data_IF_429497511089
#
_entry.id   IF_429497511089
#
_cell.length_a   1.000
_cell.length_b   1.000
_cell.length_c   1.000
_cell.angle_alpha   90.00
_cell.angle_beta   90.00
_cell.angle_gamma   90.00
#
_symmetry.space_group_name_H-M   'P 1'
#
loop_
_entity.id
_entity.type
_entity.pdbx_description
1 polymer ?
#
# COMPACT_ATOMS: atom_id res chain seq x y z
N UNK A 1 -9.23 3.13 -2.12
CA UNK A 1 -8.28 1.66 -2.92
C UNK A 1 -9.91 0.83 -2.57
N UNK A 2 -10.46 0.48 -1.08
CA UNK A 2 -11.52 -0.41 -0.96
C UNK A 2 -12.50 -0.50 -1.91
N UNK A 3 -12.90 1.02 -2.17
CA UNK A 3 -14.42 1.11 -2.77
C UNK A 3 -14.08 0.40 -4.22
N UNK A 4 -12.78 1.26 -4.71
CA UNK A 4 -12.38 0.18 -5.95
C UNK A 4 -12.29 -1.16 -5.88
N UNK A 5 -11.33 -1.34 -5.25
CA UNK A 5 -11.27 -2.94 -5.05
C UNK A 5 -12.26 -4.04 -5.21
N UNK A 6 -13.68 -3.01 -4.50
CA UNK A 6 -15.19 -4.05 -3.77
C UNK A 6 -15.76 -4.22 -5.71
N UNK A 7 -15.57 -2.53 -6.10
CA UNK A 7 -16.38 -2.95 -7.38
C UNK A 7 -15.36 -3.38 -8.38
N UNK A 8 -14.25 -3.55 -8.67
CA UNK A 8 -13.83 -4.84 -9.64
C UNK A 8 -14.08 -5.94 -9.05
N UNK A 9 -14.48 -6.17 -7.64
CA UNK A 9 -14.95 -7.64 -7.65
C UNK A 9 -16.12 -7.94 -8.20
N UNK A 10 -17.13 -6.65 -7.72
CA UNK A 10 -18.15 -7.26 -8.32
C UNK A 10 -18.39 -7.15 -9.89
N UNK A 11 -17.82 -6.45 -10.71
CA UNK A 11 -17.54 -6.44 -12.18
C UNK A 11 -17.35 -8.11 -12.43
N UNK A 12 -16.04 -8.67 -11.79
CA UNK A 12 -15.67 -10.08 -11.59
C UNK A 12 -16.95 -10.81 -11.63
N UNK A 13 -17.35 -10.63 -10.71
CA UNK A 13 -18.74 -12.00 -10.17
C UNK A 13 -20.19 -11.55 -11.48
N UNK A 14 -20.28 -10.19 -11.49
CA UNK A 14 -21.29 -10.24 -12.81
C UNK A 14 -21.07 -11.03 -14.21
N UNK A 15 -19.31 -10.78 -14.50
CA UNK A 15 -19.09 -11.80 -15.48
C UNK A 15 -19.11 -12.89 -15.36
N UNK A 16 -18.85 -13.76 -14.80
CA UNK A 16 -19.31 -14.98 -13.99
C UNK A 16 -17.91 -15.57 -13.91
N UNK A 17 -16.69 -14.61 -13.69
CA UNK A 17 -15.57 -14.97 -13.23
C UNK A 17 -15.80 -15.73 -12.47
N UNK A 18 -14.37 -16.83 -12.44
CA UNK A 18 -14.24 -17.70 -11.33
C UNK A 18 -13.15 -16.97 -10.50
N UNK A 19 -14.35 -16.79 -8.97
CA UNK A 19 -13.03 -16.31 -7.94
C UNK A 19 -12.76 -17.19 -7.19
N UNK A 20 -11.56 -17.24 -7.49
CA UNK A 20 -10.72 -18.73 -6.60
C UNK A 20 -10.51 -18.03 -5.13
N UNK A 21 -11.48 -18.80 -4.28
CA UNK A 21 -11.18 -18.80 -2.42
C UNK A 21 -10.04 -18.82 -2.18
N UNK A 22 -9.66 -17.30 -1.86
CA UNK A 22 -8.14 -17.25 -1.19
C UNK A 22 -7.51 -17.59 -0.01
N UNK A 23 -6.78 -18.59 0.00
CA UNK A 23 -6.65 -19.12 1.52
C UNK A 23 -6.70 -18.54 2.21
N UNK A 24 -7.52 -18.82 3.79
CA UNK A 24 -6.96 -18.23 4.89
C UNK A 24 -5.76 -17.90 5.67
N UNK A 25 -5.28 -18.90 5.05
CA UNK A 25 -3.71 -19.08 5.70
C UNK A 25 -2.85 -18.30 4.91
N UNK A 26 -2.42 -18.19 3.92
CA UNK A 26 -1.69 -17.17 2.73
C UNK A 26 -2.13 -15.83 3.36
N UNK A 27 -4.04 -15.46 3.43
CA UNK A 27 -4.16 -13.77 3.71
C UNK A 27 -3.70 -13.58 5.69
N UNK A 28 -3.53 -14.28 6.28
CA UNK A 28 -2.61 -14.80 7.26
C UNK A 28 -1.17 -14.57 7.04
N UNK A 29 -0.72 -15.07 6.43
CA UNK A 29 0.69 -15.06 6.39
C UNK A 29 1.14 -13.64 5.79
N UNK A 30 1.00 -13.58 4.43
CA UNK A 30 0.60 -12.17 4.30
C UNK A 30 0.39 -11.04 4.93
N UNK A 31 -0.45 -11.02 5.77
CA UNK A 31 -0.85 -9.85 6.23
C UNK A 31 0.51 -10.00 7.58
N UNK A 32 0.85 -10.59 8.42
CA UNK A 32 2.09 -11.31 8.90
C UNK A 32 3.41 -10.33 8.47
N UNK A 33 3.02 -10.70 6.93
CA UNK A 33 4.41 -10.17 6.19
C UNK A 33 4.81 -8.67 6.50
N UNK A 34 3.18 -8.43 5.75
CA UNK A 34 3.28 -7.06 5.24
C UNK A 34 3.57 -5.93 7.07
N UNK A 35 2.92 -6.80 7.79
CA UNK A 35 3.14 -6.02 9.25
C UNK A 35 4.44 -5.90 9.82
N UNK A 36 5.06 -7.09 9.69
CA UNK A 36 6.55 -7.32 10.34
C UNK A 36 7.74 -6.44 9.48
N UNK A 37 7.74 -6.47 7.66
CA UNK A 37 8.54 -6.38 6.76
C UNK A 37 8.07 -4.65 6.34
N UNK A 38 7.16 -4.31 6.35
CA UNK A 38 6.72 -3.19 5.61
C UNK A 38 6.65 -3.69 4.49
N UNK A 39 7.42 -2.30 3.58
CA UNK A 39 7.55 -2.05 1.72
C UNK A 39 8.40 -3.02 1.55
N UNK A 40 9.37 -3.87 2.39
CA UNK A 40 10.24 -4.35 2.12
C UNK A 40 9.59 -6.09 2.19
N UNK A 41 8.53 -6.31 2.58
CA UNK A 41 7.90 -7.55 2.44
C UNK A 41 7.61 -8.26 1.33
N UNK A 42 7.42 -9.68 1.51
CA UNK A 42 6.78 -10.22 0.47
C UNK A 42 5.77 -10.93 0.69
N UNK A 43 5.06 -11.03 -0.84
CA UNK A 43 3.62 -11.52 -0.72
C UNK A 43 3.33 -12.62 -1.54
N UNK A 44 2.41 -13.56 -1.07
CA UNK A 44 2.60 -15.30 -1.87
C UNK A 44 1.34 -14.96 -2.61
N UNK A 45 1.33 -15.29 -3.57
CA UNK A 45 0.40 -14.87 -4.44
C UNK A 45 -0.11 -16.14 -5.76
N UNK A 46 0.37 -17.42 -4.97
CA UNK A 46 0.07 -18.64 -5.40
C UNK A 46 0.03 -19.75 -4.11
N UNK A 47 -0.68 -20.77 -4.75
CA UNK A 47 -0.93 -22.35 -3.93
C UNK A 47 0.18 -22.88 -4.06
N UNK A 48 1.65 -23.00 -4.66
CA UNK A 48 2.29 -23.49 -5.43
C UNK A 48 3.66 -22.65 -3.86
N UNK A 49 3.42 -21.37 -3.75
CA UNK A 49 4.13 -20.58 -2.96
C UNK A 49 4.96 -19.64 -3.37
N UNK A 50 4.45 -19.28 -4.74
CA UNK A 50 5.04 -17.96 -5.47
C UNK A 50 5.13 -16.73 -4.67
N UNK A 51 6.37 -16.11 -4.30
CA UNK A 51 6.44 -14.99 -3.71
C UNK A 51 6.96 -13.28 -4.90
N UNK A 52 6.26 -12.87 -4.58
CA UNK A 52 6.23 -11.46 -5.19
C UNK A 52 7.01 -10.20 -4.16
N UNK A 53 7.50 -8.77 -4.18
CA UNK A 53 7.66 -8.08 -3.50
C UNK A 53 6.47 -7.47 -3.21
N UNK A 54 6.29 -6.34 -2.17
CA UNK A 54 4.30 -6.24 -1.34
C UNK A 54 5.15 -4.74 -2.71
N UNK A 55 5.50 -4.02 -2.84
CA UNK A 55 6.28 -2.82 -3.71
C UNK A 55 5.31 -3.46 -4.91
N UNK A 56 5.66 -4.63 -5.92
CA UNK A 56 5.28 -5.21 -6.86
C UNK A 56 3.92 -5.55 -7.15
N UNK A 57 3.33 -6.43 -5.82
CA UNK A 57 2.09 -6.71 -5.28
C UNK A 57 0.92 -5.32 -5.34
N UNK A 58 1.34 -4.35 -4.97
CA UNK A 58 0.66 -3.67 -4.82
C UNK A 58 0.47 -2.52 -6.38
N UNK A 59 1.45 -2.30 -6.99
CA UNK A 59 1.40 -1.93 -8.20
C UNK A 59 0.04 -2.89 -8.93
N UNK A 60 1.00 -4.28 -9.17
CA UNK A 60 -0.08 -4.96 -9.89
C UNK A 60 -1.66 -4.54 -9.60
N UNK A 61 -2.21 -4.72 -8.11
CA UNK A 61 -3.27 -4.29 -7.40
C UNK A 61 -3.98 -3.01 -7.48
N UNK A 62 -3.05 -1.80 -7.61
CA UNK A 62 -3.81 -0.79 -8.42
C UNK A 62 -3.89 -0.50 -9.53
N UNK A 63 -3.23 -1.35 -11.10
CA UNK A 63 -3.43 -1.00 -12.03
C UNK A 63 -4.55 -2.13 -12.23
N UNK A 64 -4.71 -3.19 -11.54
CA UNK A 64 -6.06 -3.93 -11.67
C UNK A 64 -7.15 -3.09 -11.60
N UNK A 65 -7.28 -2.35 -10.12
CA UNK A 65 -8.65 -1.90 -9.62
C UNK A 65 -8.69 -0.13 -10.63
N UNK A 66 -7.39 0.47 -10.85
CA UNK A 66 -8.15 1.73 -11.83
C UNK A 66 -9.21 1.93 -12.43
N UNK A 67 -9.03 0.86 -13.61
CA UNK A 67 -10.33 1.17 -14.44
C UNK A 67 -11.39 1.59 -13.52
N UNK A 68 -12.09 0.86 -12.58
CA UNK A 68 -13.14 0.99 -11.54
C UNK A 68 -12.92 2.39 -10.86
N UNK A 69 -11.79 2.34 -10.21
CA UNK A 69 -11.45 3.87 -9.48
C UNK A 69 -11.83 5.01 -10.58
N UNK A 70 -11.10 5.02 -11.66
CA UNK A 70 -12.25 5.64 -12.50
C UNK A 70 -13.48 5.54 -13.36
N UNK A 71 -14.39 4.90 -13.38
CA UNK A 71 -15.62 4.67 -13.64
C UNK A 71 -16.17 5.42 -12.14
N UNK A 72 -15.77 5.45 -11.13
CA UNK A 72 -16.02 5.63 -9.39
C UNK A 72 -15.73 7.42 -9.05
N UNK A 73 -14.51 7.97 -10.12
CA UNK A 73 -14.37 8.91 -10.36
C UNK A 73 -13.39 9.20 -8.76
N UNK A 74 -12.66 7.73 -8.26
CA UNK A 74 -11.87 7.35 -7.45
C UNK A 74 -10.43 7.75 -7.64
N UNK A 75 -9.69 7.89 -8.67
CA UNK A 75 -8.82 7.35 -9.12
C UNK A 75 -7.49 8.40 -8.84
N UNK A 76 -8.03 9.57 -8.52
CA UNK A 76 -6.87 10.77 -7.77
C UNK A 76 -6.49 9.81 -6.53
N UNK A 77 -7.05 9.02 -5.82
CA UNK A 77 -6.75 8.76 -4.45
C UNK A 77 -5.67 7.55 -4.48
N UNK A 78 -5.86 7.17 -5.59
CA UNK A 78 -4.89 6.02 -6.06
C UNK A 78 -3.55 6.73 -6.39
N UNK A 79 -3.61 7.63 -6.73
CA UNK A 79 -2.03 8.19 -7.31
C UNK A 79 -1.39 8.73 -5.53
N UNK A 80 -2.39 8.91 -4.60
CA UNK A 80 -1.59 9.21 -3.82
C UNK A 80 -0.74 8.13 -2.88
N UNK A 81 -1.13 6.91 -3.63
CA UNK A 81 -0.14 5.51 -3.49
C UNK A 81 1.11 5.86 -3.81
N UNK A 82 1.20 6.11 -4.81
CA UNK A 82 2.29 6.41 -5.62
C UNK A 82 3.26 7.33 -4.85
N UNK A 83 3.02 8.15 -4.62
CA UNK A 83 3.23 9.64 -3.17
C UNK A 83 3.88 8.57 -2.21
N UNK A 84 3.25 7.69 -1.04
CA UNK A 84 4.04 6.76 -0.20
C UNK A 84 4.99 6.04 -0.98
N UNK A 85 4.93 5.13 -2.40
CA UNK A 85 6.02 4.69 -2.63
C UNK A 85 6.79 5.67 -3.19
N UNK A 86 6.95 6.67 -3.32
CA UNK A 86 7.92 7.76 -3.60
C UNK A 86 8.95 8.16 -2.46
N UNK A 87 8.09 8.53 -1.42
CA UNK A 87 8.34 9.17 -0.38
C UNK A 87 8.54 8.63 0.76
N UNK A 88 8.02 6.94 0.44
CA UNK A 88 8.32 6.00 1.75
C UNK A 88 7.13 6.03 2.85
N UNK A 89 6.70 4.95 3.47
CA UNK A 89 5.92 4.69 4.52
C UNK A 89 5.88 5.86 5.87
N UNK A 90 4.98 6.10 6.42
CA UNK A 90 5.30 7.00 8.23
C UNK A 90 5.83 5.96 8.63
N UNK A 91 5.89 5.09 9.03
CA UNK A 91 7.16 4.31 9.75
C UNK A 91 8.74 4.61 9.18
N UNK A 92 9.19 4.80 8.16
CA UNK A 92 10.37 5.06 7.07
C UNK A 92 10.79 6.83 7.61
N UNK A 93 9.99 7.49 7.39
CA UNK A 93 9.84 8.88 8.14
C UNK A 93 9.92 8.86 9.51
N UNK A 94 9.41 8.49 10.21
CA UNK A 94 9.29 8.40 11.54
C UNK A 94 11.32 7.69 11.77
N UNK A 95 11.44 6.98 11.60
CA UNK A 95 12.78 6.58 11.60
C UNK A 95 13.72 7.30 11.40
N UNK A 96 13.53 8.04 10.06
CA UNK A 96 14.52 9.16 9.95
C UNK A 96 14.68 10.76 10.33
N UNK A 97 14.05 10.87 11.44
CA UNK A 97 12.92 12.10 12.35
C UNK A 97 13.65 11.57 13.35
N UNK A 98 13.62 10.14 13.86
CA UNK A 98 14.42 10.05 15.02
C UNK A 98 16.23 9.94 14.48
N UNK A 99 16.46 9.57 13.99
CA UNK A 99 18.14 9.61 13.54
C UNK A 99 18.35 10.67 13.48
N UNK A 100 17.13 12.10 13.07
CA UNK A 100 18.15 13.39 12.88
C UNK A 100 18.45 14.11 13.59
N UNK A 101 16.58 14.16 14.29
CA UNK A 101 15.92 15.10 15.73
C UNK A 101 16.09 14.39 16.57
N UNK A 102 15.91 12.79 16.90
CA UNK A 102 15.80 12.16 18.12
C UNK A 102 14.33 12.10 18.40
N UNK A 103 13.33 11.69 19.70
CA UNK A 103 11.98 10.73 19.63
C UNK A 103 11.34 11.70 19.50
N UNK A 104 11.58 12.91 20.59
CA UNK A 104 10.31 14.08 20.84
C UNK A 104 10.06 15.11 19.30
N UNK A 105 11.06 14.77 18.68
CA UNK A 105 10.30 15.42 17.06
C UNK A 105 9.68 14.51 16.35
N UNK A 106 9.39 13.28 16.59
CA UNK A 106 8.40 12.31 16.02
C UNK A 106 7.06 13.18 15.89
N UNK A 107 6.11 13.22 17.26
CA UNK A 107 4.79 13.68 17.01
C UNK A 107 4.50 15.25 16.49
N UNK A 108 5.68 16.17 16.60
CA UNK A 108 5.45 17.49 15.92
C UNK A 108 5.93 17.14 14.34
N UNK A 109 6.75 16.54 13.98
CA UNK A 109 6.61 16.39 12.59
C UNK A 109 5.46 15.86 12.01
N UNK A 110 4.60 14.96 12.91
CA UNK A 110 3.07 13.97 12.77
C UNK A 110 2.14 15.02 12.26
N UNK A 111 2.49 15.33 13.53
CA UNK A 111 1.42 17.23 13.85
C UNK A 111 1.15 18.02 12.36
N UNK A 112 2.10 18.46 11.68
CA UNK A 112 2.81 19.12 11.03
C UNK A 112 2.37 18.58 9.44
N UNK A 113 2.71 17.10 8.88
CA UNK A 113 1.97 16.10 8.08
C UNK A 113 0.79 16.27 8.07
N UNK A 114 0.18 16.26 8.68
CA UNK A 114 -1.55 16.14 9.13
C UNK A 114 -1.80 17.44 8.78
N UNK A 115 -1.77 18.60 9.62
CA UNK A 115 -1.77 20.43 9.19
C UNK A 115 -2.00 20.73 7.80
N UNK A 116 -0.85 20.14 7.08
CA UNK A 116 -0.65 20.69 5.70
C UNK A 116 -0.57 19.48 4.76
N UNK A 117 -1.34 18.83 5.16
CA UNK A 117 -1.25 17.57 3.84
C UNK A 117 0.18 17.26 3.38
N UNK A 118 1.29 17.42 3.74
CA UNK A 118 2.42 17.07 2.78
C UNK A 118 3.55 16.43 3.76
N UNK A 119 3.76 14.93 2.90
CA UNK A 119 5.14 14.56 3.43
C UNK A 119 6.46 14.91 3.58
N UNK A 120 6.92 15.06 4.61
CA UNK A 120 7.99 15.62 5.11
C UNK A 120 9.44 14.97 4.04
N UNK A 121 10.00 15.38 3.65
CA UNK A 121 10.64 14.68 2.57
C UNK A 121 11.99 14.13 3.08
N UNK A 122 12.15 12.72 2.80
CA UNK A 122 13.07 12.12 2.74
C UNK A 122 14.88 12.32 1.63
N UNK A 123 15.90 12.80 2.36
CA UNK A 123 16.42 12.94 1.20
C UNK A 123 16.55 11.56 0.40
N UNK A 124 16.68 12.03 -1.50
CA UNK A 124 16.93 10.79 -2.19
C UNK A 124 18.12 10.24 -2.10
N UNK A 125 18.87 9.06 -1.54
CA UNK A 125 19.74 8.65 -1.64
C UNK A 125 20.12 8.69 -3.10
N UNK A 126 21.11 9.04 -3.81
CA UNK A 126 21.86 9.52 -5.09
C UNK A 126 22.08 7.90 -5.61
#
# INVERSE_FOLDING_TARGET
IAHSAVHTLLEYYQEGRIMLEQSHIMIRENKWRASRFGMEGQMIISFEGDVVPLRKFLTMTLERILPSAKILGCDSHLQEVDEILAYGPGYVRQRMMRQERGMDAIPLAMAQEFETDQFFSVPKEE
#
